data_IF_539228105869
#
_entry.id   IF_539228105869
#
_cell.length_a   1.000
_cell.length_b   1.000
_cell.length_c   1.000
_cell.angle_alpha   90.00
_cell.angle_beta   90.00
_cell.angle_gamma   90.00
#
_symmetry.space_group_name_H-M   'P 1'
#
loop_
_entity.id
_entity.type
_entity.pdbx_description
1 polymer ?
#
# COMPACT_ATOMS: atom_id res chain seq x y z
N UNK A 1 -9.43 14.16 36.70
CA UNK A 1 -8.83 13.19 36.67
C UNK A 1 -9.28 11.98 37.09
N UNK A 2 -10.02 11.51 36.25
CA UNK A 2 -10.78 10.26 36.34
C UNK A 2 -9.89 9.47 34.81
N UNK A 3 -9.06 8.51 35.32
CA UNK A 3 -8.29 7.38 34.01
C UNK A 3 -9.17 6.25 34.24
N UNK A 4 -9.89 6.26 33.04
CA UNK A 4 -10.86 5.49 32.24
C UNK A 4 -9.91 4.17 31.44
N UNK A 5 -9.02 3.86 31.85
CA UNK A 5 -7.95 2.10 31.86
C UNK A 5 -9.09 1.12 31.93
N UNK A 6 -9.77 0.81 31.10
CA UNK A 6 -10.00 -0.55 30.54
C UNK A 6 -10.94 -0.63 29.72
N UNK A 7 -10.44 -1.41 28.91
CA UNK A 7 -10.56 -2.46 27.54
C UNK A 7 -9.61 -3.46 26.82
N UNK A 8 -8.31 -3.47 27.46
CA UNK A 8 -7.44 -4.30 26.81
C UNK A 8 -7.34 -5.56 26.66
N UNK A 9 -7.83 -6.22 27.51
CA UNK A 9 -7.66 -7.49 28.27
C UNK A 9 -8.74 -8.88 27.43
N UNK A 10 -9.63 -8.59 26.42
CA UNK A 10 -10.62 -9.27 25.91
C UNK A 10 -9.63 -9.56 24.12
N UNK A 11 -8.76 -9.21 24.14
CA UNK A 11 -7.92 -9.72 22.54
C UNK A 11 -7.26 -10.61 22.91
N UNK A 12 -7.02 -10.60 23.80
CA UNK A 12 -5.73 -11.80 24.20
C UNK A 12 -6.26 -12.75 24.74
N UNK A 13 -7.31 -13.28 25.18
CA UNK A 13 -7.83 -14.94 25.68
C UNK A 13 -8.17 -15.29 24.46
N UNK A 14 -8.67 -14.78 23.38
CA UNK A 14 -8.89 -15.76 22.13
C UNK A 14 -7.97 -16.23 21.48
N UNK A 15 -6.98 -16.39 21.79
CA UNK A 15 -5.49 -16.74 20.91
C UNK A 15 -4.91 -18.09 21.29
N UNK A 16 -5.81 -19.30 21.71
CA UNK A 16 -5.24 -20.42 22.30
C UNK A 16 -5.57 -21.41 21.36
N UNK A 17 -6.72 -21.45 20.43
CA UNK A 17 -7.22 -22.16 19.94
C UNK A 17 -7.17 -22.69 18.46
N UNK A 18 -6.52 -22.10 17.49
CA UNK A 18 -6.75 -22.06 16.05
C UNK A 18 -4.91 -22.57 15.74
N UNK A 19 -5.30 -24.13 14.76
CA UNK A 19 -4.84 -25.05 14.23
C UNK A 19 -4.24 -24.59 12.91
N UNK A 20 -3.32 -24.35 12.74
CA UNK A 20 -2.91 -23.69 11.00
C UNK A 20 -3.40 -24.41 10.31
N UNK A 21 -3.76 -23.29 9.26
CA UNK A 21 -4.71 -23.98 7.89
C UNK A 21 -3.32 -23.28 7.26
N UNK A 22 -3.11 -23.88 6.24
CA UNK A 22 -2.56 -23.66 5.04
C UNK A 22 -3.00 -22.51 3.91
N UNK A 23 -1.99 -21.66 3.34
CA UNK A 23 -2.56 -20.45 2.70
C UNK A 23 -2.60 -20.62 1.49
N UNK A 24 -3.35 -21.66 0.96
CA UNK A 24 -4.01 -21.75 -0.15
C UNK A 24 -4.68 -22.67 -0.21
N UNK A 25 -6.31 -22.76 -0.59
CA UNK A 25 -7.48 -24.45 -0.62
C UNK A 25 -6.92 -24.83 -1.69
N UNK A 26 -6.63 -25.36 -2.55
CA UNK A 26 -6.82 -26.50 -3.42
C UNK A 26 -8.19 -27.06 -3.54
N UNK A 27 -8.81 -26.90 -4.86
CA UNK A 27 -10.64 -27.75 -4.93
C UNK A 27 -9.98 -29.01 -5.22
N UNK A 28 -10.16 -30.09 -4.49
CA UNK A 28 -10.02 -31.34 -4.91
C UNK A 28 -10.82 -31.49 -5.54
N UNK A 29 -11.14 -32.81 -6.27
CA UNK A 29 -11.98 -33.43 -6.30
C UNK A 29 -12.98 -33.20 -7.47
N UNK A 30 -13.12 -32.44 -8.16
CA UNK A 30 -13.93 -31.38 -9.59
C UNK A 30 -13.25 -31.60 -10.59
N UNK A 31 -13.22 -32.17 -11.55
CA UNK A 31 -12.92 -32.63 -13.06
C UNK A 31 -12.49 -31.32 -13.08
N UNK A 32 -11.15 -31.01 -13.52
CA UNK A 32 -11.05 -29.26 -14.40
C UNK A 32 -10.93 -28.43 -13.42
N UNK A 33 -11.10 -28.00 -12.04
CA UNK A 33 -10.51 -27.36 -10.98
C UNK A 33 -9.40 -27.33 -10.49
N UNK A 34 -8.48 -28.20 -10.44
CA UNK A 34 -7.02 -28.25 -10.34
C UNK A 34 -6.87 -27.18 -10.38
N UNK A 35 -6.63 -26.69 -11.45
CA UNK A 35 -6.11 -25.34 -11.47
C UNK A 35 -6.45 -23.93 -11.15
N UNK A 36 -7.43 -24.19 -10.49
CA UNK A 36 -8.24 -23.20 -9.48
C UNK A 36 -7.60 -23.40 -7.87
N UNK A 37 -7.17 -21.84 -7.59
CA UNK A 37 -6.73 -21.78 -6.10
C UNK A 37 -7.54 -20.41 -5.39
N UNK A 38 -8.40 -20.82 -4.32
CA UNK A 38 -8.51 -20.09 -3.45
C UNK A 38 -8.16 -19.58 -2.40
N UNK A 39 -7.67 -18.15 -1.98
CA UNK A 39 -6.88 -17.66 -1.24
C UNK A 39 -7.61 -16.13 -0.82
N UNK A 40 -7.06 -15.55 0.46
CA UNK A 40 -7.52 -14.23 1.25
C UNK A 40 -7.28 -14.31 2.47
N UNK A 41 -7.41 -12.98 3.10
CA UNK A 41 -6.69 -12.47 4.07
C UNK A 41 -7.69 -11.94 4.81
N UNK A 42 -7.89 -11.43 5.99
CA UNK A 42 -8.58 -10.69 7.40
C UNK A 42 -7.84 -10.40 8.44
N UNK A 43 -8.17 -8.92 8.34
CA UNK A 43 -7.41 -7.88 9.37
C UNK A 43 -8.60 -7.61 10.39
N UNK A 44 -8.62 -7.77 11.46
CA UNK A 44 -8.68 -6.81 12.67
C UNK A 44 -8.18 -6.08 13.13
N UNK A 45 -8.89 -4.65 12.99
CA UNK A 45 -7.56 -3.35 13.74
C UNK A 45 -8.44 -3.07 14.87
N UNK A 46 -7.98 -2.51 15.97
CA UNK A 46 -8.19 -1.11 16.62
C UNK A 46 -7.59 -0.21 16.06
N UNK A 47 -7.98 1.16 16.44
CA UNK A 47 -7.15 2.60 15.87
C UNK A 47 -7.86 3.14 16.63
N UNK A 48 -6.78 3.94 17.26
CA UNK A 48 -7.40 5.35 17.95
C UNK A 48 -6.37 6.29 17.38
N UNK A 49 -7.14 7.09 17.29
CA UNK A 49 -5.84 8.69 16.66
C UNK A 49 -6.68 10.03 17.63
N UNK A 50 -5.15 10.42 18.29
CA UNK A 50 -5.54 11.60 18.95
C UNK A 50 -4.31 13.03 18.11
N UNK A 51 -5.34 14.46 18.33
CA UNK A 51 -4.55 15.37 18.01
C UNK A 51 -4.79 16.85 18.49
N UNK A 52 -4.54 17.71 18.44
CA UNK A 52 -4.07 18.80 19.41
C UNK A 52 -5.46 19.76 19.40
N UNK A 53 -5.86 19.33 18.01
CA UNK A 53 -7.57 20.19 18.11
C UNK A 53 -8.26 19.72 17.98
N UNK A 54 -8.21 18.36 17.40
CA UNK A 54 -9.28 17.28 17.62
C UNK A 54 -9.81 16.77 18.22
N UNK A 55 -10.83 15.83 18.00
CA UNK A 55 -11.55 15.20 19.31
C UNK A 55 -10.71 13.30 18.85
N UNK A 56 -10.03 13.01 19.93
CA UNK A 56 -10.04 11.73 20.51
C UNK A 56 -10.71 10.88 19.50
N UNK A 57 -10.35 9.74 18.86
CA UNK A 57 -11.03 9.24 18.16
C UNK A 57 -10.42 7.64 18.23
N UNK A 58 -11.66 6.33 18.77
CA UNK A 58 -11.15 5.07 18.26
C UNK A 58 -12.45 4.55 17.57
N UNK A 59 -11.73 3.52 16.68
CA UNK A 59 -12.63 3.09 15.74
C UNK A 59 -11.85 1.11 15.69
N UNK A 60 -12.67 0.57 16.03
CA UNK A 60 -12.58 -1.12 15.40
C UNK A 60 -12.61 -1.46 14.61
N UNK A 61 -12.32 -1.81 13.27
CA UNK A 61 -12.22 -2.02 12.06
C UNK A 61 -11.71 -3.21 11.26
N UNK A 62 -12.30 -3.85 10.61
CA UNK A 62 -12.47 -4.82 9.81
C UNK A 62 -11.92 -4.74 8.07
N UNK A 63 -11.08 -5.99 7.81
CA UNK A 63 -10.14 -5.69 6.37
C UNK A 63 -10.53 -7.08 6.13
N UNK A 64 -11.54 -8.10 5.22
CA UNK A 64 -11.87 -9.01 4.56
C UNK A 64 -11.72 -9.00 3.03
N UNK A 65 -10.42 -10.00 2.46
CA UNK A 65 -10.16 -10.18 0.80
C UNK A 65 -10.42 -11.51 0.71
N UNK A 66 -10.63 -11.75 -0.62
CA UNK A 66 -10.73 -13.25 -0.46
C UNK A 66 -10.64 -13.44 -2.61
N UNK A 67 -10.45 -14.07 -3.01
CA UNK A 67 -10.14 -14.22 -4.38
C UNK A 67 -9.82 -15.74 -5.18
N UNK A 68 -9.40 -15.86 -6.38
CA UNK A 68 -9.39 -16.67 -7.15
C UNK A 68 -8.48 -16.58 -8.21
N UNK A 69 -7.09 -17.88 -8.02
CA UNK A 69 -6.06 -17.75 -8.91
C UNK A 69 -6.42 -18.54 -9.72
N UNK A 70 -6.46 -18.90 -11.43
CA UNK A 70 -6.94 -19.83 -12.57
C UNK A 70 -5.64 -19.90 -13.58
N UNK A 71 -4.91 -21.25 -13.08
CA UNK A 71 -3.54 -21.56 -14.41
C UNK A 71 -4.74 -21.95 -15.72
N UNK A 72 -4.65 -20.77 -16.69
CA UNK A 72 -5.44 -21.32 -17.70
C UNK A 72 -4.39 -21.85 -18.95
N UNK A 73 -3.09 -22.10 -18.84
CA UNK A 73 -2.00 -23.02 -19.63
C UNK A 73 -0.44 -22.63 -18.39
N UNK A 74 0.54 -22.95 -19.18
CA UNK A 74 2.24 -22.88 -18.72
C UNK A 74 1.86 -21.67 -18.62
N UNK A 75 1.76 -20.82 -19.50
CA UNK A 75 1.95 -19.64 -19.64
C UNK A 75 1.01 -18.20 -19.45
N UNK A 76 -0.19 -18.73 -19.15
CA UNK A 76 -1.18 -17.81 -18.88
C UNK A 76 -1.87 -17.88 -17.71
N UNK A 77 -2.17 -17.27 -16.68
CA UNK A 77 -3.22 -17.11 -15.56
C UNK A 77 -3.52 -15.99 -15.16
N UNK A 78 -5.15 -16.00 -14.71
CA UNK A 78 -5.71 -14.60 -14.04
C UNK A 78 -5.29 -14.93 -12.64
N UNK A 79 -6.14 -13.92 -12.34
CA UNK A 79 -6.54 -13.74 -10.98
C UNK A 79 -7.96 -12.76 -10.32
N UNK A 80 -8.70 -12.64 -9.52
CA UNK A 80 -9.66 -11.82 -9.53
C UNK A 80 -9.61 -11.92 -7.81
N UNK A 81 -9.63 -11.02 -7.22
CA UNK A 81 -9.63 -10.31 -5.45
C UNK A 81 -10.81 -9.40 -5.28
N UNK A 82 -11.32 -9.81 -4.33
CA UNK A 82 -12.59 -8.70 -3.79
C UNK A 82 -12.04 -8.69 -2.27
N UNK A 83 -12.72 -7.35 -2.04
CA UNK A 83 -11.97 -6.86 -0.89
C UNK A 83 -13.53 -6.09 0.13
N UNK A 84 -13.38 -5.86 1.67
CA UNK A 84 -14.98 -5.21 1.76
C UNK A 84 -14.22 -3.92 1.49
N UNK A 85 -15.60 -3.03 1.42
CA UNK A 85 -15.23 -1.26 1.09
C UNK A 85 -15.49 -1.21 -0.39
N UNK A 86 -16.12 -0.75 -1.39
CA UNK A 86 -15.92 -0.78 -2.50
C UNK A 86 -15.87 0.87 -2.46
N UNK A 87 -16.35 1.64 -1.56
CA UNK A 87 -16.56 3.22 -1.93
C UNK A 87 -15.08 4.08 -1.70
N UNK A 88 -14.27 3.40 -0.76
CA UNK A 88 -12.97 4.17 -1.19
C UNK A 88 -11.79 3.77 -1.80
N UNK A 89 -11.36 4.08 -2.37
CA UNK A 89 -9.92 3.88 -3.24
C UNK A 89 -9.12 3.43 -2.51
N UNK A 90 -8.41 4.28 -1.14
CA UNK A 90 -7.60 4.23 -0.49
C UNK A 90 -7.63 3.20 1.04
N UNK A 91 -8.79 2.80 1.20
CA UNK A 91 -9.26 2.10 2.58
C UNK A 91 -9.87 0.84 2.54
N UNK A 92 -9.21 -0.25 2.26
CA UNK A 92 -9.90 -1.36 2.38
C UNK A 92 -10.69 -2.60 3.68
N UNK A 93 -10.89 -0.83 4.86
CA UNK A 93 -11.39 -0.94 6.22
C UNK A 93 -12.53 -0.76 6.37
N UNK A 94 -13.15 -1.20 6.64
CA UNK A 94 -14.88 -1.17 7.32
C UNK A 94 -15.10 -1.18 8.68
N UNK A 95 -15.38 -0.06 9.38
CA UNK A 95 -15.53 0.36 10.64
C UNK A 95 -16.49 -0.39 10.90
N UNK A 96 -16.83 -0.91 12.31
CA UNK A 96 -17.70 -1.50 13.04
C UNK A 96 -18.64 -0.25 13.58
N UNK A 97 -19.86 -0.62 13.88
CA UNK A 97 -20.71 -0.05 14.27
C UNK A 97 -22.34 0.14 13.83
N UNK A 98 -23.20 0.11 14.20
CA UNK A 98 -24.43 0.45 13.80
C UNK A 98 -24.84 1.81 12.97
N UNK A 99 -24.11 3.02 13.66
CA UNK A 99 -24.16 4.52 13.39
C UNK A 99 -23.29 4.47 12.37
N UNK A 100 -21.99 3.87 12.05
CA UNK A 100 -21.55 4.19 10.93
C UNK A 100 -21.67 3.74 9.87
N UNK A 101 -22.97 4.88 9.06
CA UNK A 101 -24.10 4.84 8.25
C UNK A 101 -23.27 4.80 6.77
N UNK A 102 -21.95 4.26 7.09
CA UNK A 102 -21.80 3.69 5.13
C UNK A 102 -22.19 2.35 5.81
N UNK A 103 -23.17 2.48 5.49
CA UNK A 103 -24.17 0.69 5.14
C UNK A 103 -23.67 0.13 3.90
N UNK A 104 -22.03 0.03 4.12
CA UNK A 104 -21.94 -0.39 3.00
C UNK A 104 -21.01 -1.79 3.99
N UNK A 105 -21.41 -2.96 3.92
CA UNK A 105 -20.81 -4.13 4.09
C UNK A 105 -20.67 -4.88 2.37
N UNK A 106 -20.33 -3.44 1.72
CA UNK A 106 -20.18 -4.12 0.44
C UNK A 106 -18.36 -4.85 0.10
N UNK A 107 -18.68 -5.47 -0.87
CA UNK A 107 -17.16 -5.99 -1.56
C UNK A 107 -17.23 -5.34 -3.41
N UNK A 108 -15.90 -4.83 -2.77
CA UNK A 108 -15.37 -4.40 -4.43
C UNK A 108 -14.76 -5.19 -5.21
N UNK A 109 -14.13 -4.92 -6.55
CA UNK A 109 -13.63 -5.89 -6.91
C UNK A 109 -12.37 -5.22 -6.42
N UNK A 110 -10.97 -5.77 -6.28
CA UNK A 110 -9.90 -5.23 -5.41
C UNK A 110 -8.77 -5.14 -6.66
N UNK A 111 -8.66 -6.62 -7.41
CA UNK A 111 -7.63 -6.99 -8.70
C UNK A 111 -8.97 -7.85 -9.50
N UNK A 112 -8.79 -7.52 -10.67
CA UNK A 112 -8.66 -8.52 -11.93
C UNK A 112 -7.51 -8.21 -12.70
N UNK A 113 -7.28 -9.28 -13.28
CA UNK A 113 -5.72 -9.35 -14.39
C UNK A 113 -5.28 -11.00 -14.40
N UNK A 114 -4.85 -10.31 -16.20
CA UNK A 114 -4.15 -12.05 -16.38
C UNK A 114 -2.51 -11.50 -16.70
N UNK A 115 -1.87 -12.73 -16.01
CA UNK A 115 -0.77 -12.68 -16.57
C UNK A 115 -0.55 -13.84 -17.09
N UNK A 116 0.90 -13.09 -18.20
CA UNK A 116 1.92 -13.96 -19.27
C UNK A 116 3.03 -14.25 -18.90
N UNK A 117 3.94 -15.59 -18.87
CA UNK A 117 5.10 -15.94 -18.50
C UNK A 117 5.47 -16.41 -19.59
N UNK A 118 5.36 -16.31 -21.07
CA UNK A 118 5.60 -16.73 -22.20
C UNK A 118 6.90 -16.37 -22.50
N UNK A 119 7.68 -15.15 -22.24
CA UNK A 119 8.71 -14.63 -22.44
C UNK A 119 9.81 -14.85 -21.45
N UNK A 120 10.91 -15.28 -21.69
CA UNK A 120 12.05 -15.63 -20.47
C UNK A 120 12.09 -14.38 -19.66
N UNK A 121 12.21 -14.61 -18.82
CA UNK A 121 12.31 -13.60 -17.58
C UNK A 121 11.50 -12.52 -17.31
N UNK A 122 10.28 -12.54 -18.35
CA UNK A 122 9.55 -11.88 -18.37
C UNK A 122 7.66 -11.86 -17.55
N UNK A 123 7.35 -11.14 -17.51
CA UNK A 123 5.83 -11.01 -16.46
C UNK A 123 5.59 -10.30 -17.32
N UNK A 124 3.90 -10.22 -17.87
CA UNK A 124 3.30 -9.30 -18.49
C UNK A 124 1.88 -9.19 -17.72
N UNK A 125 1.58 -8.60 -17.02
CA UNK A 125 0.32 -8.40 -16.49
C UNK A 125 -0.43 -6.85 -16.93
N UNK A 126 -2.18 -7.69 -17.42
CA UNK A 126 -3.08 -7.03 -18.15
C UNK A 126 -4.27 -6.96 -17.27
N UNK A 127 -4.48 -5.90 -17.19
CA UNK A 127 -5.92 -5.30 -16.32
C UNK A 127 -5.45 -4.84 -14.78
N UNK A 128 -6.45 -4.97 -13.71
CA UNK A 128 -6.12 -4.30 -12.54
C UNK A 128 -5.32 -5.41 -11.71
N UNK A 129 -3.69 -4.91 -11.69
CA UNK A 129 -3.03 -5.72 -10.80
C UNK A 129 -2.07 -4.84 -9.52
N UNK A 130 -1.58 -5.14 -8.83
CA UNK A 130 -0.82 -4.99 -8.02
C UNK A 130 0.46 -3.61 -8.94
N UNK A 131 1.05 -2.90 -8.51
CA UNK A 131 1.71 -2.12 -9.01
C UNK A 131 3.43 -2.92 -8.98
N UNK A 132 3.62 -3.26 -10.58
CA UNK A 132 5.06 -3.79 -11.03
C UNK A 132 5.94 -2.82 -10.52
N UNK A 133 6.37 -2.26 -9.24
CA UNK A 133 7.57 -1.41 -9.40
C UNK A 133 8.18 -1.43 -7.56
N UNK A 134 9.53 -1.33 -7.77
CA UNK A 134 10.26 -1.62 -6.72
C UNK A 134 10.01 -0.82 -5.97
N UNK A 135 9.69 -0.83 -4.24
CA UNK A 135 9.23 0.24 -3.15
C UNK A 135 9.67 -0.38 -2.18
N UNK A 136 10.57 0.26 -0.93
CA UNK A 136 10.52 -0.35 0.52
C UNK A 136 9.21 0.06 1.37
N UNK A 137 9.27 1.54 1.28
CA UNK A 137 8.09 1.44 2.28
C UNK A 137 6.15 1.69 1.78
N UNK A 138 5.25 2.48 2.12
CA UNK A 138 4.25 2.35 1.80
C UNK A 138 3.93 3.78 1.59
N UNK A 139 5.09 4.22 1.25
CA UNK A 139 4.93 5.80 0.70
C UNK A 139 4.18 6.11 -0.85
N UNK A 140 4.57 5.24 -1.93
CA UNK A 140 4.27 4.81 -2.77
C UNK A 140 3.66 3.53 -2.98
N UNK A 141 2.18 3.02 -3.83
CA UNK A 141 1.98 1.93 -4.24
C UNK A 141 1.72 0.35 -3.06
N UNK A 142 0.94 0.80 -2.34
CA UNK A 142 0.69 0.22 -1.27
C UNK A 142 -0.20 -0.92 -1.05
N UNK A 143 0.28 -2.24 -0.53
CA UNK A 143 -0.60 -3.16 -0.84
C UNK A 143 -2.10 -3.43 -1.21
N UNK A 144 -2.69 -2.24 -0.63
CA UNK A 144 -4.18 -1.93 -1.00
C UNK A 144 -4.67 -1.52 -2.35
N UNK A 145 -3.35 -0.91 -3.13
CA UNK A 145 -3.51 0.15 -4.32
C UNK A 145 -3.31 -0.90 -5.43
N UNK A 146 -4.04 -1.03 -6.29
CA UNK A 146 -4.17 -1.86 -7.74
C UNK A 146 -4.30 -0.65 -9.11
N UNK A 147 -3.28 -1.50 -9.80
CA UNK A 147 -2.91 -0.21 -10.97
C UNK A 147 -3.91 -0.93 -11.86
N UNK A 148 -4.62 -0.18 -13.15
CA UNK A 148 -5.58 -0.62 -13.79
C UNK A 148 -4.29 -0.38 -15.29
N UNK A 149 -4.44 -1.27 -16.30
CA UNK A 149 -3.75 -0.61 -17.14
C UNK A 149 -2.72 -2.18 -17.95
N UNK A 150 -1.40 -1.93 -18.29
CA UNK A 150 -0.62 -3.25 -18.44
C UNK A 150 0.97 -2.56 -17.83
N UNK A 151 0.95 -3.75 -16.94
CA UNK A 151 2.54 -3.98 -16.41
C UNK A 151 3.87 -4.47 -16.79
N UNK A 152 4.76 -4.50 -17.13
CA UNK A 152 5.84 -5.46 -17.02
C UNK A 152 6.82 -5.38 -16.22
N UNK A 153 7.17 -7.07 -16.22
CA UNK A 153 9.02 -7.39 -15.14
C UNK A 153 9.46 -7.75 -16.12
N UNK A 154 11.02 -7.10 -16.36
CA UNK A 154 11.48 -8.09 -16.80
C UNK A 154 13.02 -8.20 -15.59
N UNK A 155 12.97 -9.64 -15.51
CA UNK A 155 14.74 -10.12 -14.41
C UNK A 155 15.61 -11.03 -14.48
N UNK A 156 16.78 -10.74 -14.29
CA UNK A 156 17.44 -11.43 -14.02
C UNK A 156 18.28 -12.02 -12.62
N UNK A 157 19.13 -12.51 -12.71
CA UNK A 157 20.28 -12.51 -11.28
C UNK A 157 20.56 -11.82 -10.97
N UNK A 158 20.40 -10.18 -11.75
CA UNK A 158 21.16 -8.94 -11.08
C UNK A 158 20.40 -7.62 -11.36
N UNK A 159 20.12 -7.71 -12.75
CA UNK A 159 19.04 -6.72 -13.30
C UNK A 159 17.34 -7.21 -13.30
N UNK A 160 16.54 -5.64 -13.01
CA UNK A 160 15.44 -5.88 -13.31
C UNK A 160 15.35 -4.66 -13.72
N UNK A 161 14.04 -4.94 -14.68
CA UNK A 161 13.15 -3.72 -15.49
C UNK A 161 11.88 -4.00 -15.22
N UNK A 162 11.35 -2.82 -14.80
CA UNK A 162 9.69 -2.24 -14.01
C UNK A 162 9.36 -1.34 -15.15
N UNK A 163 8.15 -2.07 -16.29
CA UNK A 163 7.69 -1.04 -16.70
C UNK A 163 5.66 -0.93 -16.65
N UNK A 164 5.07 -0.14 -17.20
CA UNK A 164 3.82 -0.20 -17.28
C UNK A 164 2.93 1.15 -17.87
N UNK A 165 2.12 0.91 -18.49
CA UNK A 165 1.55 1.95 -18.79
C UNK A 165 -0.17 1.68 -18.30
N UNK A 166 -0.38 2.92 -17.30
CA UNK A 166 -1.92 3.08 -16.24
C UNK A 166 -2.28 3.36 -16.67
N UNK A 167 -3.42 3.19 -16.87
CA UNK A 167 -5.27 4.25 -17.19
C UNK A 167 -5.57 4.84 -15.84
N UNK A 168 -5.85 6.11 -15.66
CA UNK A 168 -6.30 7.00 -14.27
C UNK A 168 -7.63 7.46 -14.91
N UNK A 169 -7.63 7.95 -15.96
CA UNK A 169 -9.35 8.14 -16.41
C UNK A 169 -9.62 7.90 -18.22
N UNK A 170 -10.46 7.53 -18.55
CA UNK A 170 -11.08 6.85 -19.61
C UNK A 170 -12.26 7.53 -20.17
N UNK A 171 -12.11 8.49 -21.20
CA UNK A 171 -13.19 8.95 -22.12
C UNK A 171 -14.50 10.18 -20.60
N UNK A 172 -13.64 10.51 -19.97
CA UNK A 172 -14.62 11.03 -18.70
C UNK A 172 -14.86 12.01 -19.39
N UNK A 173 -16.19 12.87 -19.61
CA UNK A 173 -16.78 14.05 -20.43
C UNK A 173 -17.45 14.93 -18.86
N UNK A 174 -16.65 16.00 -19.11
CA UNK A 174 -16.67 17.20 -18.15
C UNK A 174 -17.82 18.39 -18.37
N UNK A 175 -18.11 18.36 -19.81
CA UNK A 175 -19.00 19.00 -20.65
C UNK A 175 -18.05 19.95 -21.21
N UNK A 176 -16.94 20.01 -21.19
CA UNK A 176 -15.98 20.45 -21.66
C UNK A 176 -15.01 19.27 -22.70
N UNK A 177 -15.67 18.50 -23.06
CA UNK A 177 -14.66 17.37 -23.81
C UNK A 177 -14.48 15.72 -23.33
N UNK A 178 -14.01 14.93 -23.92
CA UNK A 178 -13.69 13.83 -23.38
C UNK A 178 -12.56 13.92 -22.62
N UNK A 179 -11.82 13.54 -21.67
CA UNK A 179 -10.23 13.85 -21.12
C UNK A 179 -9.89 12.64 -20.97
N UNK A 180 -9.06 12.17 -21.16
CA UNK A 180 -7.84 10.69 -20.78
C UNK A 180 -6.73 11.16 -20.20
N UNK A 181 -6.72 10.39 -18.64
CA UNK A 181 -5.34 10.68 -18.30
C UNK A 181 -4.77 8.87 -17.91
N UNK A 182 -3.21 8.99 -18.16
CA UNK A 182 -2.71 7.98 -17.94
C UNK A 182 -1.37 8.35 -17.23
N UNK A 183 -0.68 7.44 -16.90
CA UNK A 183 0.90 7.36 -16.42
C UNK A 183 1.50 6.33 -17.06
N UNK A 184 2.85 6.73 -17.03
CA UNK A 184 4.29 6.08 -18.08
C UNK A 184 5.05 5.60 -16.54
N UNK A 185 5.30 4.36 -16.19
CA UNK A 185 5.98 4.05 -15.27
C UNK A 185 6.97 3.24 -15.68
N UNK A 186 8.80 3.66 -15.53
CA UNK A 186 9.90 2.71 -16.05
C UNK A 186 10.78 2.67 -14.78
N UNK A 187 11.22 1.70 -14.30
CA UNK A 187 12.48 1.91 -12.77
C UNK A 187 13.33 0.40 -13.41
N UNK A 188 14.71 1.09 -13.27
CA UNK A 188 16.03 -0.11 -13.50
C UNK A 188 16.23 -0.54 -11.96
N UNK A 189 16.35 -1.75 -11.50
CA UNK A 189 16.72 -1.83 -10.22
C UNK A 189 18.20 -3.25 -10.47
N UNK A 190 19.21 -3.12 -9.56
CA UNK A 190 20.60 -3.96 -9.24
C UNK A 190 19.85 -4.61 -8.49
N UNK A 191 20.32 -5.61 -8.32
CA UNK A 191 20.56 -6.54 -7.04
C UNK A 191 21.54 -7.35 -6.74
N UNK A 192 22.29 -7.44 -5.85
CA UNK A 192 23.34 -7.85 -5.44
C UNK A 192 23.45 -8.78 -3.99
N UNK A 193 24.35 -9.84 -4.02
CA UNK A 193 24.73 -10.50 -2.73
C UNK A 193 25.97 -10.86 -2.80
N UNK A 194 26.56 -10.13 -1.17
CA UNK A 194 27.66 -10.44 -0.81
C UNK A 194 27.73 -11.57 0.28
N UNK A 195 28.48 -12.19 0.74
CA UNK A 195 27.81 -13.10 1.20
C UNK A 195 26.65 -12.97 2.09
N UNK A 196 26.38 -12.47 3.61
CA UNK A 196 24.77 -12.78 4.25
C UNK A 196 24.33 -11.36 3.97
N UNK A 197 24.88 -10.16 3.11
CA UNK A 197 24.30 -8.93 3.31
C UNK A 197 23.89 -9.29 1.96
N UNK A 198 22.26 -8.79 1.08
CA UNK A 198 21.54 -8.72 0.28
C UNK A 198 21.64 -7.33 -0.10
N UNK A 199 21.32 -6.82 -1.34
CA UNK A 199 21.60 -5.14 -1.88
C UNK A 199 20.70 -5.51 -2.33
N UNK A 200 19.88 -4.26 -2.45
CA UNK A 200 19.02 -4.10 -4.07
C UNK A 200 18.99 -2.27 -4.05
N UNK A 201 18.98 -2.04 -5.52
CA UNK A 201 18.84 -0.42 -5.67
C UNK A 201 18.01 0.07 -6.72
N UNK A 202 16.73 0.63 -6.71
CA UNK A 202 16.27 1.14 -7.69
C UNK A 202 16.67 2.43 -8.43
N UNK A 203 16.42 3.21 -9.70
CA UNK A 203 16.39 4.24 -9.98
C UNK A 203 15.13 3.92 -11.18
N UNK A 204 14.15 4.87 -11.12
CA UNK A 204 13.11 5.05 -12.44
C UNK A 204 12.08 6.59 -12.04
N UNK A 205 11.23 6.49 -12.79
CA UNK A 205 10.23 7.73 -13.52
C UNK A 205 8.69 7.13 -13.41
N UNK A 206 7.90 7.94 -13.20
CA UNK A 206 6.36 8.54 -13.10
C UNK A 206 6.36 9.40 -14.08
N UNK A 207 5.76 9.22 -15.23
CA UNK A 207 5.43 10.52 -16.86
C UNK A 207 3.89 10.75 -16.31
N UNK A 208 3.10 11.52 -15.93
CA UNK A 208 1.52 12.04 -15.96
C UNK A 208 1.75 12.37 -16.73
N UNK A 209 0.87 11.61 -17.61
CA UNK A 209 -0.32 12.22 -19.02
C UNK A 209 -1.80 12.72 -18.88
N UNK A 210 -2.07 13.98 -18.71
CA UNK A 210 -3.48 14.27 -18.41
C UNK A 210 -3.38 15.27 -19.89
N UNK A 211 -4.89 15.10 -20.36
CA UNK A 211 -5.37 16.09 -21.69
C UNK A 211 -6.26 17.10 -20.92
N UNK A 212 -5.29 18.34 -19.93
CA UNK A 212 -6.35 18.63 -19.49
C UNK A 212 -6.50 18.66 -17.80
N UNK A 213 -6.28 19.43 -17.20
CA UNK A 213 -6.14 20.41 -15.61
C UNK A 213 -7.30 19.28 -14.83
N UNK A 214 -8.20 18.45 -15.06
CA UNK A 214 -9.38 18.05 -13.75
C UNK A 214 -8.63 17.20 -12.22
N UNK A 215 -7.50 16.29 -12.56
CA UNK A 215 -6.56 15.80 -11.90
C UNK A 215 -6.24 17.02 -10.74
N UNK A 216 -5.05 17.77 -11.19
CA UNK A 216 -4.30 18.82 -10.93
C UNK A 216 -5.40 19.75 -10.10
N UNK A 217 -6.59 20.58 -10.67
CA UNK A 217 -6.94 21.55 -10.27
C UNK A 217 -7.88 21.40 -8.88
N UNK A 218 -8.93 20.46 -9.63
CA UNK A 218 -10.45 20.45 -8.80
C UNK A 218 -10.30 20.05 -7.53
N UNK A 219 -9.15 18.96 -6.61
CA UNK A 219 -8.97 18.73 -5.51
C UNK A 219 -7.67 19.41 -4.49
N UNK A 220 -6.91 20.08 -5.29
CA UNK A 220 -5.23 20.10 -4.72
C UNK A 220 -5.55 21.67 -4.83
N UNK A 221 -6.13 22.77 -5.43
CA UNK A 221 -5.81 23.66 -6.04
C UNK A 221 -4.27 24.11 -6.26
N UNK A 222 -3.81 22.99 -7.05
CA UNK A 222 -2.56 23.18 -7.69
C UNK A 222 -2.71 23.69 -9.44
N UNK A 223 -1.44 24.56 -10.00
CA UNK A 223 -1.53 25.52 -11.22
C UNK A 223 -1.34 23.59 -12.06
N UNK A 224 -1.75 23.67 -12.92
CA UNK A 224 -1.47 22.69 -14.05
C UNK A 224 -0.55 22.19 -14.14
N UNK A 225 1.03 23.34 -13.94
CA UNK A 225 2.31 22.73 -14.01
C UNK A 225 2.86 22.22 -12.62
N UNK A 226 1.97 21.97 -11.96
CA UNK A 226 1.88 20.61 -10.49
C UNK A 226 2.20 19.42 -10.67
N UNK A 227 1.59 19.07 -11.74
CA UNK A 227 0.86 17.42 -11.56
C UNK A 227 2.38 16.86 -12.50
N UNK A 228 3.17 17.33 -12.45
CA UNK A 228 5.06 16.60 -12.89
C UNK A 228 5.03 15.04 -12.75
N UNK A 229 6.48 15.03 -13.53
CA UNK A 229 6.55 13.64 -13.37
C UNK A 229 7.48 13.87 -12.04
N UNK A 230 7.53 12.57 -11.73
CA UNK A 230 8.15 12.16 -10.51
C UNK A 230 9.81 11.36 -10.56
N UNK A 231 10.72 11.75 -10.38
CA UNK A 231 12.04 10.88 -10.41
C UNK A 231 11.83 9.32 -9.09
N UNK A 232 12.30 8.56 -8.92
CA UNK A 232 12.13 7.77 -8.05
C UNK A 232 13.65 7.29 -7.43
N UNK A 233 14.16 6.61 -6.23
CA UNK A 233 15.44 6.31 -6.16
C UNK A 233 15.07 5.74 -4.54
N UNK A 234 14.93 4.06 -5.32
CA UNK A 234 14.97 3.26 -3.55
C UNK A 234 16.01 1.97 -3.08
N UNK A 235 16.36 1.87 -2.05
CA UNK A 235 17.12 1.24 -1.60
C UNK A 235 17.25 -0.23 -0.46
N UNK A 236 17.42 -1.11 -0.48
CA UNK A 236 17.10 -1.86 1.06
C UNK A 236 18.23 -2.96 0.68
N UNK A 237 18.82 -2.87 1.80
CA UNK A 237 19.81 -3.19 2.41
C UNK A 237 19.63 -4.37 3.53
N UNK A 238 19.80 -5.71 3.42
CA UNK A 238 19.46 -7.26 4.38
C UNK A 238 20.93 -7.52 4.99
N UNK A 239 20.66 -7.95 6.52
CA UNK A 239 22.36 -8.37 6.82
C UNK A 239 22.17 -8.84 8.30
N UNK A 240 22.00 -10.75 7.87
CA UNK A 240 21.67 -11.39 9.37
C UNK A 240 20.07 -10.41 9.53
N UNK A 241 20.23 -10.63 11.12
CA UNK A 241 18.67 -9.81 10.97
C UNK A 241 17.67 -8.83 11.38
N UNK A 242 18.67 -7.60 10.74
CA UNK A 242 18.71 -6.35 10.16
C UNK A 242 18.35 -6.17 8.57
N UNK A 243 17.75 -5.15 8.12
CA UNK A 243 17.23 -4.68 7.08
C UNK A 243 16.90 -3.08 7.40
N UNK A 244 17.49 -2.42 6.27
CA UNK A 244 17.98 -0.95 6.23
C UNK A 244 16.81 -0.85 5.06
N UNK A 245 16.23 0.35 4.78
CA UNK A 245 15.36 0.61 3.42
C UNK A 245 15.46 1.93 3.46
N UNK A 246 15.38 2.60 2.08
CA UNK A 246 14.66 3.98 1.90
C UNK A 246 14.33 4.27 0.57
N UNK A 247 13.38 4.86 0.37
CA UNK A 247 12.77 5.01 -0.67
C UNK A 247 12.55 6.48 -1.15
N UNK A 248 13.35 7.65 -1.85
CA UNK A 248 13.25 9.20 -1.57
C UNK A 248 12.49 9.04 -3.26
N UNK A 249 11.95 10.17 -3.22
CA UNK A 249 11.13 10.79 -4.72
C UNK A 249 11.23 12.20 -4.93
N UNK A 250 11.28 12.23 -6.06
CA UNK A 250 11.22 14.18 -6.35
C UNK A 250 10.04 14.31 -7.48
N UNK A 251 9.62 15.38 -7.76
CA UNK A 251 8.50 15.71 -8.56
C UNK A 251 9.03 16.82 -9.26
N UNK A 252 8.89 17.28 -10.51
CA UNK A 252 9.17 18.64 -11.07
C UNK A 252 8.37 19.61 -10.86
N UNK A 253 7.82 19.87 -9.52
CA UNK A 253 7.21 21.15 -8.94
C UNK A 253 8.15 21.69 -8.65
N UNK A 254 8.16 23.06 -8.36
CA UNK A 254 8.94 24.27 -8.37
C UNK A 254 9.24 24.30 -6.53
N UNK A 255 8.33 23.68 -5.56
CA UNK A 255 8.75 23.80 -4.34
C UNK A 255 7.89 22.62 -3.66
N UNK A 256 8.42 22.47 -2.32
CA UNK A 256 7.33 21.59 -1.73
C UNK A 256 7.26 19.81 -2.64
N UNK A 257 8.58 19.75 -2.99
CA UNK A 257 8.63 18.34 -4.13
C UNK A 257 9.28 17.04 -3.79
N UNK A 258 10.05 17.04 -2.42
CA UNK A 258 10.69 15.86 -2.00
C UNK A 258 10.04 14.96 -1.22
N UNK A 259 9.89 13.86 -1.26
CA UNK A 259 8.99 12.74 0.07
C UNK A 259 10.53 11.42 -0.18
N UNK A 260 10.55 11.92 0.91
CA UNK A 260 11.38 10.19 1.54
C UNK A 260 10.73 9.55 2.63
N UNK A 261 10.82 8.13 2.62
CA UNK A 261 11.05 7.39 4.30
C UNK A 261 12.27 6.55 3.86
N UNK A 262 12.62 6.64 4.98
CA UNK A 262 13.71 5.51 5.81
C UNK A 262 13.42 4.66 7.10
N UNK A 263 13.51 3.25 6.95
CA UNK A 263 13.30 2.63 7.60
C UNK A 263 14.23 1.20 7.73
N UNK A 264 14.10 1.21 9.10
CA UNK A 264 15.31 0.13 9.98
C UNK A 264 14.10 -1.00 10.45
N UNK A 265 14.46 -2.34 10.28
CA UNK A 265 14.00 -3.36 10.74
C UNK A 265 15.28 -4.34 11.87
N UNK A 266 14.57 -4.77 12.65
CA UNK A 266 15.84 -5.59 13.61
C UNK A 266 14.62 -6.99 13.92
N UNK A 267 15.01 -8.21 13.27
CA UNK A 267 14.26 -8.98 13.96
C UNK A 267 15.05 -10.40 14.62
N UNK A 268 14.34 -9.90 16.34
CA UNK A 268 14.66 -10.05 17.61
C UNK A 268 14.76 -11.78 18.06
N UNK A 269 13.94 -12.44 17.48
CA UNK A 269 14.05 -13.73 17.08
C UNK A 269 12.76 -14.06 16.26
N UNK A 270 12.70 -15.30 16.05
CA UNK A 270 11.62 -15.89 14.92
C UNK A 270 10.32 -15.45 14.96
N UNK A 271 9.73 -14.81 16.46
CA UNK A 271 8.14 -14.27 16.41
C UNK A 271 8.41 -13.11 16.54
N UNK A 272 9.13 -12.22 16.90
CA UNK A 272 9.17 -10.85 17.27
C UNK A 272 10.22 -10.21 16.29
N UNK A 273 9.91 -8.96 15.80
CA UNK A 273 10.56 -7.52 15.27
C UNK A 273 9.82 -6.58 15.42
N UNK A 274 10.65 -5.56 15.25
CA UNK A 274 10.97 -3.82 15.68
C UNK A 274 11.45 -3.21 14.51
N UNK A 275 10.17 -2.17 13.66
CA UNK A 275 10.46 -1.20 12.43
C UNK A 275 10.92 0.01 13.26
N UNK A 276 11.31 0.87 12.76
CA UNK A 276 11.08 2.22 12.82
C UNK A 276 11.33 2.98 11.59
N UNK A 277 10.37 4.21 11.62
CA UNK A 277 10.36 4.77 10.01
C UNK A 277 10.53 6.27 10.58
N UNK A 278 11.12 6.90 9.54
CA UNK A 278 10.96 8.59 9.43
C UNK A 278 10.55 8.61 8.39
N UNK A 279 9.51 9.60 8.28
CA UNK A 279 8.43 10.04 7.31
C UNK A 279 8.69 11.44 6.90
N UNK A 280 8.61 12.05 5.55
CA UNK A 280 8.62 12.96 5.05
C UNK A 280 8.34 13.54 3.70
N UNK A 281 7.31 14.05 3.77
CA UNK A 281 6.72 13.88 2.23
C UNK A 281 5.72 15.35 2.37
N UNK A 282 6.55 16.13 1.14
CA UNK A 282 6.13 17.62 0.78
C UNK A 282 4.52 17.29 0.03
N UNK A 283 4.09 18.47 -0.31
CA UNK A 283 2.68 18.76 -0.38
C UNK A 283 2.90 17.95 -2.20
N UNK A 284 3.60 18.35 -3.28
CA UNK A 284 4.02 18.17 -4.29
C UNK A 284 4.55 17.49 -4.95
N UNK A 285 4.87 16.53 -3.91
CA UNK A 285 6.05 15.57 -4.08
C UNK A 285 5.88 13.94 -4.40
N UNK A 286 4.71 13.65 -5.06
CA UNK A 286 4.08 12.79 -4.69
C UNK A 286 2.90 12.82 -5.94
N UNK A 287 3.09 11.47 -7.26
CA UNK A 287 1.67 11.77 -8.33
C UNK A 287 0.34 11.54 -7.74
N UNK A 288 -0.24 12.58 -8.26
CA UNK A 288 -1.73 12.92 -7.73
C UNK A 288 -2.12 13.29 -6.62
N UNK A 289 -1.09 14.25 -5.75
CA UNK A 289 -0.95 15.02 -4.88
C UNK A 289 -1.34 13.41 -3.65
N UNK A 290 -0.67 12.48 -3.76
CA UNK A 290 -0.74 11.11 -2.70
C UNK A 290 -1.73 10.16 -3.27
N UNK A 291 -2.76 10.72 -4.21
CA UNK A 291 -3.87 9.00 -4.11
C UNK A 291 -3.73 8.44 -4.26
N UNK A 292 -2.15 7.62 -4.45
CA UNK A 292 -1.53 6.16 -4.50
C UNK A 292 -0.72 6.22 -3.48
N UNK A 293 -0.91 6.98 -2.41
CA UNK A 293 -0.08 6.64 -1.11
C UNK A 293 -0.53 6.25 0.02
N UNK A 294 -0.22 5.32 0.54
CA UNK A 294 -1.22 4.79 1.64
C UNK A 294 -0.50 4.29 3.21
N UNK A 295 0.38 5.13 4.03
CA UNK A 295 1.31 5.39 5.16
C UNK A 295 0.32 5.04 5.86
N UNK A 296 -0.91 4.91 6.00
CA UNK A 296 -1.64 4.91 7.42
C UNK A 296 -1.59 5.83 7.84
N UNK A 297 -0.55 7.11 7.72
CA UNK A 297 -0.31 8.23 8.79
C UNK A 297 -1.99 9.45 8.83
N UNK A 298 -2.18 9.34 10.08
CA UNK A 298 -3.09 10.33 10.37
C UNK A 298 -2.95 12.00 9.73
N UNK A 299 -3.90 12.26 9.63
CA UNK A 299 -4.35 13.02 8.73
C UNK A 299 -3.95 13.46 7.21
N UNK A 300 -3.19 13.73 6.54
CA UNK A 300 -2.95 14.19 5.14
C UNK A 300 -1.78 12.92 4.91
N UNK A 301 -1.45 13.04 3.46
CA UNK A 301 -0.79 11.43 2.92
C UNK A 301 0.26 12.62 2.24
N UNK A 302 0.23 14.18 1.55
CA UNK A 302 1.29 14.99 1.71
C UNK A 302 1.43 15.96 2.93
N UNK A 303 2.06 16.78 2.63
CA UNK A 303 2.85 17.80 3.74
C UNK A 303 2.85 17.37 5.23
N UNK A 304 3.69 16.34 4.80
CA UNK A 304 4.07 15.65 6.79
C UNK A 304 4.86 15.16 7.22
N UNK A 305 5.31 15.43 8.09
CA UNK A 305 6.57 15.01 8.40
C UNK A 305 5.88 13.68 9.71
N UNK A 306 7.01 12.58 10.29
CA UNK A 306 6.58 12.33 11.45
C UNK A 306 7.23 10.98 11.51
N UNK A 307 6.76 9.99 12.33
CA UNK A 307 7.78 9.03 12.54
C UNK A 307 7.00 7.79 13.17
N UNK A 308 7.57 6.27 12.56
CA UNK A 308 6.51 5.31 13.26
C UNK A 308 7.36 4.24 13.52
N UNK A 309 7.10 3.53 15.20
CA UNK A 309 7.30 2.58 15.79
C UNK A 309 6.61 1.00 15.32
N UNK A 310 6.97 0.40 14.45
CA UNK A 310 5.91 -1.05 14.90
C UNK A 310 6.37 -1.85 15.26
N UNK A 311 6.13 -3.18 16.22
CA UNK A 311 6.43 -3.97 16.76
C UNK A 311 5.16 -5.34 16.11
N UNK A 312 6.34 -6.30 15.21
CA UNK A 312 5.56 -7.53 14.57
C UNK A 312 5.72 -8.75 15.53
N UNK A 313 4.67 -9.47 15.83
CA UNK A 313 4.39 -11.26 16.45
C UNK A 313 4.05 -11.70 15.37
N UNK A 314 4.87 -12.72 15.24
CA UNK A 314 4.16 -14.28 14.77
C UNK A 314 3.39 -15.11 15.98
N UNK A 315 2.12 -15.10 15.66
CA UNK A 315 1.61 -16.15 16.27
C UNK A 315 1.86 -17.76 15.39
N UNK A 316 1.28 -17.64 14.29
CA UNK A 316 1.29 -19.21 14.08
C UNK A 316 1.82 -18.36 12.83
N UNK A 317 2.08 -19.49 11.44
CA UNK A 317 2.30 -19.10 9.77
C UNK A 317 1.44 -18.26 9.15
N UNK A 318 -0.06 -18.42 9.79
CA UNK A 318 -1.50 -18.17 9.06
C UNK A 318 -1.30 -16.55 9.57
N UNK A 319 -1.00 -16.72 10.94
CA UNK A 319 -1.51 -15.68 11.97
C UNK A 319 -0.68 -14.73 12.55
N UNK A 320 -0.53 -13.40 12.16
CA UNK A 320 0.07 -13.24 13.43
C UNK A 320 -0.08 -11.25 13.83
N UNK A 321 0.15 -10.68 14.72
CA UNK A 321 -0.07 -9.07 15.28
C UNK A 321 0.84 -8.72 14.60
N UNK A 322 0.37 -6.92 14.90
CA UNK A 322 0.96 -5.95 14.70
C UNK A 322 0.25 -4.54 15.65
N UNK A 323 1.51 -4.05 16.18
CA UNK A 323 1.61 -2.81 16.95
C UNK A 323 2.29 -1.21 16.32
N UNK A 324 1.27 -0.33 15.98
CA UNK A 324 1.80 0.35 14.95
C UNK A 324 1.66 2.03 15.92
N UNK A 325 2.39 2.44 16.39
CA UNK A 325 2.92 3.73 16.71
C UNK A 325 2.88 5.06 15.75
N UNK A 326 2.15 6.12 15.29
CA UNK A 326 2.43 7.24 14.51
C UNK A 326 2.47 7.93 15.30
N UNK A 327 3.56 9.30 15.06
CA UNK A 327 3.27 10.42 15.26
C UNK A 327 3.65 11.36 14.57
N UNK A 328 2.66 12.31 13.76
CA UNK A 328 2.74 12.80 12.27
C UNK A 328 2.32 14.35 12.83
N UNK A 329 3.04 15.34 11.85
CA UNK A 329 2.96 16.49 12.05
C UNK A 329 2.91 17.02 10.51
N UNK A 330 2.84 18.36 10.01
CA UNK A 330 2.67 19.00 9.05
C UNK A 330 3.52 19.80 8.66
N UNK A 331 4.10 19.58 7.76
CA UNK A 331 5.72 20.22 7.18
C UNK A 331 5.48 21.81 6.85
N UNK A 332 4.24 22.33 6.06
CA UNK A 332 3.87 23.44 6.02
C UNK A 332 2.76 24.12 6.20
N UNK A 333 2.05 24.33 7.70
CA UNK A 333 0.86 24.59 8.16
C UNK A 333 -0.05 25.73 7.17
N UNK A 334 0.47 26.55 6.28
CA UNK A 334 -0.35 27.68 4.96
C UNK A 334 -0.67 27.02 3.98
N UNK A 335 -0.43 25.80 3.70
CA UNK A 335 -0.91 24.50 3.23
C UNK A 335 -2.08 24.05 3.63
N UNK A 336 -1.66 23.57 4.77
CA UNK A 336 -2.60 22.40 5.28
C UNK A 336 -4.24 23.01 6.12
N UNK A 337 -5.24 22.62 5.36
CA UNK A 337 -5.83 22.62 5.74
C UNK A 337 -6.60 22.57 7.96
N UNK A 338 -5.82 21.39 8.48
CA UNK A 338 -5.30 21.16 9.66
C UNK A 338 -4.10 21.23 10.18
N UNK A 339 -4.06 22.26 10.76
CA UNK A 339 -2.79 22.76 11.74
C UNK A 339 -2.34 22.10 13.01
N UNK A 340 -2.35 20.75 12.54
CA UNK A 340 -2.04 19.87 13.65
C UNK A 340 -1.46 18.80 13.63
N UNK A 341 -0.51 18.42 14.76
CA UNK A 341 0.01 17.27 14.77
C UNK A 341 -1.01 16.26 15.34
N UNK A 342 -0.49 15.08 15.15
CA UNK A 342 -1.20 13.54 15.32
C UNK A 342 -0.51 12.64 16.07
N UNK A 343 -0.84 11.77 16.65
CA UNK A 343 -0.32 10.50 17.26
C UNK A 343 -1.39 9.65 16.74
N UNK A 344 -1.38 8.46 16.53
CA UNK A 344 -2.03 6.90 15.95
C UNK A 344 -1.68 5.76 16.19
N UNK A 345 -2.46 5.15 17.44
CA UNK A 345 -2.10 3.78 17.35
C UNK A 345 -2.57 2.88 17.17
N UNK A 346 -2.68 1.79 16.38
CA UNK A 346 -2.98 0.83 15.87
C UNK A 346 -2.47 -0.47 15.95
N UNK A 347 -3.22 -1.34 16.66
CA UNK A 347 -3.45 -3.08 16.68
C UNK A 347 -3.89 -3.48 15.98
N UNK A 348 -3.36 -4.82 15.03
CA UNK A 348 -3.63 -5.26 14.09
C UNK A 348 -3.88 -7.25 14.04
N UNK A 349 -4.93 -7.93 14.44
CA UNK A 349 -4.47 -9.41 14.09
C UNK A 349 -4.84 -9.07 12.22
N UNK A 350 -3.77 -10.42 11.95
CA UNK A 350 -3.90 -10.49 10.62
C UNK A 350 -3.89 -12.01 9.94
N UNK A 351 -4.86 -12.68 9.83
CA UNK A 351 -4.83 -13.88 8.99
C UNK A 351 -4.81 -14.19 7.88
N UNK A 352 -3.96 -14.78 7.51
CA UNK A 352 -3.99 -14.90 5.82
C UNK A 352 -4.49 -16.80 5.62
N UNK A 353 -5.31 -17.19 4.77
CA UNK A 353 -5.79 -18.66 3.85
C UNK A 353 -5.80 -19.01 2.75
#
# INVERSE_FOLDING_TARGET
MTTKFIYVPIALSLMALVKPAHADVTIEGLNGLEAVKLFGDMRMRFERTDGDTIDTTSRARLRARFGIKYAATENWSAQMRFRTTSSQHDSTHQTFGITNTTDNDDFGLDRAFMKYTGINNTRVYIGKAAAVYMHSSELLFRDDIALEGVQANWTNNTFSVNAGHIILEENVDNGEGKRDASWQQLQGVYAAQFNDIKFKAGIGSIFVSASDTAYASAESGLDDDQAGNVMTYNADLRMGPFRLAADYYTSEAQSDNIAYTVHARYQINKELGVRFYILHTEAYALPMNGAFTQTNTPGSYTNIKGTRVQLDYKIADNLNADLRWYSVDNLNKDIATNNEGRDRLQVNLNMKF
#
